data_IF_468639997992
#
_entry.id   IF_468639997992
#
_cell.length_a   1.000
_cell.length_b   1.000
_cell.length_c   1.000
_cell.angle_alpha   90.00
_cell.angle_beta   90.00
_cell.angle_gamma   90.00
#
_symmetry.space_group_name_H-M   'P 1'
#
loop_
_entity.id
_entity.type
_entity.pdbx_description
1 polymer ?
#
# COMPACT_ATOMS: atom_id res chain seq x y z
N UNK A 1 0.65 15.79 -1.49
CA UNK A 1 1.77 15.31 -1.74
C UNK A 1 2.60 15.86 -2.66
N UNK A 2 3.92 16.33 -2.35
CA UNK A 2 4.68 17.19 -3.50
C UNK A 2 4.73 16.57 -4.39
N UNK A 3 4.52 17.39 -5.59
CA UNK A 3 4.41 16.89 -7.55
C UNK A 3 5.27 16.31 -7.55
N UNK A 4 6.89 16.29 -6.66
CA UNK A 4 7.98 15.38 -7.13
C UNK A 4 7.80 13.56 -6.51
N UNK A 5 6.83 13.07 -5.97
CA UNK A 5 6.07 11.73 -5.33
C UNK A 5 5.43 11.37 -6.42
N UNK A 6 4.37 11.69 -6.81
CA UNK A 6 3.82 11.51 -8.26
C UNK A 6 4.57 11.72 -9.35
N UNK A 7 5.73 11.76 -9.85
CA UNK A 7 6.73 11.53 -10.92
C UNK A 7 7.42 10.21 -10.30
N UNK A 8 7.90 10.48 -9.36
CA UNK A 8 8.47 8.99 -8.82
C UNK A 8 7.57 7.80 -8.82
N UNK A 9 6.44 7.91 -8.00
CA UNK A 9 5.89 7.12 -8.37
C UNK A 9 5.30 6.52 -9.71
N UNK A 10 4.64 7.66 -10.61
CA UNK A 10 4.60 7.04 -12.31
C UNK A 10 5.87 6.30 -13.12
N UNK A 11 7.25 6.68 -12.12
CA UNK A 11 8.40 6.14 -12.73
C UNK A 11 8.62 4.77 -12.26
N UNK A 12 8.57 4.36 -11.31
CA UNK A 12 8.59 3.43 -10.29
C UNK A 12 7.33 2.22 -10.86
N UNK A 13 6.41 2.88 -11.00
CA UNK A 13 5.08 2.21 -11.98
C UNK A 13 5.39 1.51 -13.01
N UNK A 14 5.87 2.63 -13.97
CA UNK A 14 6.27 2.16 -15.24
C UNK A 14 7.30 1.18 -14.96
N UNK A 15 8.45 1.47 -14.64
CA UNK A 15 9.98 0.98 -14.58
C UNK A 15 10.23 -0.23 -13.67
N UNK A 16 9.43 -0.71 -12.60
CA UNK A 16 9.42 -1.39 -11.16
C UNK A 16 8.23 -2.69 -11.07
N UNK A 17 8.30 -3.34 -11.57
CA UNK A 17 7.15 -4.59 -11.40
C UNK A 17 7.08 -5.03 -10.00
N UNK A 18 7.78 -4.92 -8.95
CA UNK A 18 8.07 -4.87 -7.88
C UNK A 18 6.85 -3.94 -6.91
N UNK A 19 7.10 -2.50 -7.19
CA UNK A 19 6.26 -1.30 -7.21
C UNK A 19 4.68 -1.76 -7.50
N UNK A 20 4.71 -2.30 -8.75
CA UNK A 20 3.00 -2.71 -8.87
C UNK A 20 2.65 -3.60 -8.25
N UNK A 21 3.31 -4.68 -8.24
CA UNK A 21 2.81 -5.91 -6.90
C UNK A 21 2.30 -5.02 -6.10
N UNK A 22 3.32 -4.27 -5.00
CA UNK A 22 2.82 -3.68 -3.72
C UNK A 22 1.46 -2.34 -3.67
N UNK A 23 1.62 -1.77 -5.05
CA UNK A 23 0.45 -1.07 -5.15
C UNK A 23 -0.92 -2.07 -5.36
N UNK A 24 -0.64 -3.10 -6.05
CA UNK A 24 -2.01 -3.76 -6.27
C UNK A 24 -2.49 -4.47 -4.86
N UNK A 25 -1.59 -5.09 -4.13
CA UNK A 25 -1.60 -5.59 -2.78
C UNK A 25 -1.97 -4.77 -1.88
N UNK A 26 -1.89 -3.55 -1.94
CA UNK A 26 -1.98 -2.18 -1.18
C UNK A 26 -3.29 -1.76 -1.63
N UNK A 27 -3.74 -1.83 -2.34
CA UNK A 27 -5.56 -1.80 -2.99
C UNK A 27 -6.17 -3.08 -2.68
N UNK A 28 -5.85 -4.32 -3.24
CA UNK A 28 -6.71 -5.40 -2.59
C UNK A 28 -6.95 -5.75 -0.61
N UNK A 29 -5.56 -5.01 0.18
CA UNK A 29 -5.92 -4.74 1.30
C UNK A 29 -6.74 -3.58 1.94
N UNK A 30 -6.55 -2.66 0.91
CA UNK A 30 -8.16 -1.42 1.40
C UNK A 30 -9.40 -1.46 0.84
N UNK A 31 -9.70 -2.71 -0.64
CA UNK A 31 -11.08 -3.14 -0.75
C UNK A 31 -11.45 -4.05 0.62
N UNK A 32 -10.97 -5.14 1.00
CA UNK A 32 -10.69 -5.93 2.29
C UNK A 32 -11.05 -5.26 3.50
N UNK A 33 -10.19 -4.41 3.57
CA UNK A 33 -10.60 -3.74 4.94
C UNK A 33 -11.83 -2.69 4.84
N UNK A 34 -12.04 -2.15 3.89
CA UNK A 34 -13.84 -1.24 3.51
C UNK A 34 -14.89 -2.20 3.53
N UNK A 35 -14.58 -3.51 2.61
CA UNK A 35 -15.57 -4.47 3.37
C UNK A 35 -16.05 -4.90 4.63
N UNK A 36 -14.65 -5.14 5.47
CA UNK A 36 -14.96 -5.05 6.82
C UNK A 36 -15.93 -4.22 7.78
N UNK A 37 -15.39 -3.01 7.09
CA UNK A 37 -15.61 -1.68 7.84
C UNK A 37 -17.48 -1.61 7.17
N UNK A 38 -17.57 -1.98 6.06
CA UNK A 38 -18.88 -1.90 5.71
C UNK A 38 -20.07 -2.83 6.22
N UNK A 39 -19.58 -3.44 6.93
CA UNK A 39 -20.43 -4.28 8.12
C UNK A 39 -20.54 -3.62 8.88
N UNK A 40 -21.66 -3.47 9.52
CA UNK A 40 -22.16 -2.69 10.82
C UNK A 40 -21.84 -3.62 12.04
N UNK A 41 -21.97 -4.45 11.96
CA UNK A 41 -21.52 -5.58 13.21
C UNK A 41 -20.45 -6.08 12.49
N UNK A 42 -18.90 -5.65 13.57
CA UNK A 42 -17.61 -6.71 12.83
C UNK A 42 -17.27 -8.06 14.04
N UNK A 43 -17.28 -8.86 13.69
CA UNK A 43 -17.43 -10.44 14.56
C UNK A 43 -16.12 -10.33 15.16
N UNK A 44 -15.84 -10.91 16.20
CA UNK A 44 -14.31 -10.93 17.13
C UNK A 44 -13.18 -11.25 15.93
N UNK A 45 -13.84 -12.25 15.34
CA UNK A 45 -12.47 -12.80 14.01
C UNK A 45 -12.67 -11.98 12.84
N UNK A 46 -13.19 -11.17 12.34
CA UNK A 46 -13.35 -10.25 11.64
C UNK A 46 -12.55 -8.77 12.13
N UNK A 47 -12.38 -8.85 13.40
CA UNK A 47 -11.81 -7.23 14.16
C UNK A 47 -10.02 -8.06 14.23
N UNK A 48 -10.22 -8.69 13.82
CA UNK A 48 -8.71 -9.35 14.49
C UNK A 48 -8.02 -9.76 12.68
N UNK A 49 -9.19 -9.85 11.82
CA UNK A 49 -8.75 -9.49 10.21
C UNK A 49 -8.34 -8.74 9.52
N UNK A 50 -9.40 -7.34 10.69
CA UNK A 50 -9.00 -6.01 9.72
C UNK A 50 -7.98 -5.44 10.77
N UNK A 51 -7.66 -5.87 12.06
CA UNK A 51 -6.10 -5.59 12.77
C UNK A 51 -4.84 -5.98 11.47
N UNK A 52 -5.27 -7.38 11.40
CA UNK A 52 -4.22 -8.11 10.29
C UNK A 52 -3.98 -7.49 9.24
N UNK A 53 -5.34 -6.97 8.39
CA UNK A 53 -4.85 -6.14 7.36
C UNK A 53 -4.49 -4.43 7.17
N UNK A 54 -4.73 -4.49 8.09
CA UNK A 54 -4.19 -2.65 8.96
C UNK A 54 -2.60 -2.77 8.52
N UNK A 55 -2.78 -3.91 9.86
CA UNK A 55 -0.64 -4.23 9.72
C UNK A 55 -0.06 -4.79 8.40
N UNK A 56 -0.75 -5.73 7.47
CA UNK A 56 -0.09 -6.06 5.82
C UNK A 56 -0.18 -4.76 5.05
N UNK A 57 -1.36 -3.56 5.28
CA UNK A 57 -1.82 -2.16 4.13
C UNK A 57 -0.12 -1.69 4.60
N UNK A 58 -0.07 -1.35 6.14
CA UNK A 58 0.79 -0.78 6.24
C UNK A 58 2.66 -1.13 5.79
N UNK A 59 2.59 -2.09 6.05
CA UNK A 59 3.70 -3.21 5.26
C UNK A 59 4.12 -2.77 4.29
N UNK A 60 2.83 -3.25 3.82
CA UNK A 60 3.04 -2.87 1.77
C UNK A 60 3.35 -0.95 1.76
N UNK A 61 2.46 -0.24 2.12
CA UNK A 61 2.82 0.72 1.88
C UNK A 61 4.30 1.19 2.61
N UNK A 62 5.27 0.99 3.29
CA UNK A 62 6.24 1.46 4.08
C UNK A 62 7.42 0.29 2.82
N UNK A 63 6.88 -0.50 2.14
CA UNK A 63 7.68 -1.08 0.83
C UNK A 63 7.60 0.14 -0.26
N UNK A 64 6.58 -0.02 -0.78
CA UNK A 64 6.52 1.47 -1.78
C UNK A 64 7.21 2.56 -1.07
N UNK A 65 6.79 3.10 -0.02
CA UNK A 65 7.81 4.12 0.40
C UNK A 65 9.05 4.01 0.17
N UNK A 66 9.82 2.83 1.01
CA UNK A 66 11.23 2.41 0.64
C UNK A 66 11.79 2.61 -0.82
N UNK A 67 11.01 1.87 -1.41
CA UNK A 67 11.30 1.71 -3.24
C UNK A 67 11.10 3.47 -3.28
N UNK A 68 10.44 4.36 -3.12
CA UNK A 68 9.93 5.70 -3.43
C UNK A 68 11.44 6.28 -2.63
N UNK A 69 12.01 6.32 -1.98
CA UNK A 69 13.36 6.80 -1.34
C UNK A 69 14.39 6.02 -2.33
N UNK A 70 14.79 5.29 -2.04
CA UNK A 70 15.82 4.60 -3.01
C UNK A 70 15.58 4.86 -4.43
N UNK A 71 14.54 5.10 -5.07
CA UNK A 71 14.57 5.76 -6.53
C UNK A 71 14.87 6.96 -6.45
N UNK A 72 14.39 7.65 -5.69
CA UNK A 72 14.62 9.40 -5.00
C UNK A 72 16.93 9.63 -4.85
N UNK A 73 17.07 8.52 -3.83
CA UNK A 73 18.69 8.97 -3.48
C UNK A 73 19.68 7.96 -4.51
N UNK A 74 19.47 7.19 -5.69
CA UNK A 74 19.97 6.86 -6.47
C UNK A 74 19.96 7.81 -8.00
N UNK A 75 19.55 9.56 -7.86
CA UNK A 75 19.54 10.06 -8.60
C UNK A 75 20.45 11.30 -7.87
N UNK A 76 21.59 11.15 -7.41
CA UNK A 76 22.66 11.86 -6.87
C UNK A 76 24.06 11.29 -7.66
#
# INVERSE_FOLDING_TARGET
>A
MEVKDEAVLQRLRKENQEFQQWEQEHRQLEETLLSIDAHPYISPEEEIERKRVQKLKLAAKDRMMEMVRRSQFGSA
#
